data_IF_092745190061
#
_entry.id   IF_092745190061
#
_cell.length_a   1.000
_cell.length_b   1.000
_cell.length_c   1.000
_cell.angle_alpha   90.00
_cell.angle_beta   90.00
_cell.angle_gamma   90.00
#
_symmetry.space_group_name_H-M   'P 1'
#
loop_
_entity.id
_entity.type
_entity.pdbx_description
1 polymer ?
#
# COMPACT_ATOMS: atom_id res chain seq x y z
N UNK A 1 -3.86 6.29 -27.95
CA UNK A 1 -4.03 6.14 -26.26
C UNK A 1 -3.00 7.00 -25.62
N UNK A 2 -2.72 8.71 -26.23
CA UNK A 2 -2.02 9.32 -25.60
C UNK A 2 -2.39 9.63 -24.39
N UNK A 3 -2.39 8.70 -22.96
CA UNK A 3 -1.99 8.83 -21.74
C UNK A 3 -0.94 9.43 -21.38
N UNK A 4 -1.00 10.62 -20.62
CA UNK A 4 -0.27 11.74 -20.20
C UNK A 4 1.00 10.85 -19.77
N UNK A 5 2.19 10.74 -20.39
CA UNK A 5 2.90 9.18 -20.44
C UNK A 5 4.08 9.65 -18.91
N UNK A 6 4.70 11.04 -18.87
CA UNK A 6 5.24 11.43 -17.68
C UNK A 6 4.45 11.31 -16.51
N UNK A 7 3.15 12.18 -16.30
CA UNK A 7 1.92 11.51 -15.11
C UNK A 7 2.16 10.10 -14.65
N UNK A 8 1.79 9.28 -15.40
CA UNK A 8 1.33 7.90 -15.56
C UNK A 8 3.10 7.20 -15.34
N UNK A 9 3.86 7.17 -15.88
CA UNK A 9 5.39 7.03 -15.03
C UNK A 9 5.65 7.47 -13.94
N UNK A 10 5.38 8.76 -13.61
CA UNK A 10 5.66 9.04 -12.33
C UNK A 10 4.76 8.30 -10.85
N UNK A 11 3.13 8.06 -11.65
CA UNK A 11 3.08 7.17 -10.44
C UNK A 11 3.12 5.66 -10.66
N UNK A 12 3.84 5.30 -11.63
CA UNK A 12 4.13 3.81 -11.50
C UNK A 12 5.41 4.00 -10.70
N UNK A 13 6.41 4.64 -11.12
CA UNK A 13 8.02 4.57 -10.16
C UNK A 13 7.56 4.96 -8.61
N UNK A 14 6.41 5.53 -8.93
CA UNK A 14 6.23 5.99 -7.07
C UNK A 14 5.32 4.44 -6.46
N UNK A 15 4.76 3.63 -7.15
CA UNK A 15 4.27 2.62 -6.44
C UNK A 15 4.98 1.37 -6.33
N UNK A 16 6.42 1.80 -7.45
CA UNK A 16 7.40 0.89 -7.39
C UNK A 16 8.00 1.14 -6.48
N UNK A 17 8.46 2.21 -5.66
CA UNK A 17 9.11 2.84 -4.50
C UNK A 17 8.40 1.99 -3.16
N UNK A 18 7.44 2.70 -3.30
CA UNK A 18 6.24 3.06 -1.97
C UNK A 18 6.01 0.76 -1.82
N UNK A 19 5.41 0.17 -3.11
CA UNK A 19 5.33 -1.01 -2.89
C UNK A 19 6.62 -2.07 -2.36
N UNK A 20 8.06 -1.43 -2.73
CA UNK A 20 9.11 -2.22 -1.56
C UNK A 20 8.86 -2.00 -0.65
N UNK A 21 7.80 -1.44 0.63
CA UNK A 21 7.58 -1.36 2.20
C UNK A 21 6.58 -2.35 2.23
N UNK A 22 5.53 -3.01 1.95
CA UNK A 22 5.16 -3.94 2.09
C UNK A 22 5.60 -5.29 1.58
N UNK A 23 6.32 -5.36 0.42
CA UNK A 23 6.86 -6.15 0.04
C UNK A 23 8.30 -6.95 1.07
N UNK A 24 9.13 -5.67 1.37
CA UNK A 24 10.42 -6.17 2.39
C UNK A 24 9.74 -6.63 3.45
N UNK A 25 8.88 -5.55 4.18
CA UNK A 25 8.16 -5.91 6.09
C UNK A 25 7.75 -7.22 5.81
N UNK A 26 6.27 -7.23 4.64
CA UNK A 26 5.89 -8.56 4.88
C UNK A 26 6.92 -10.13 4.42
N UNK A 27 8.05 -9.82 3.93
CA UNK A 27 9.00 -10.51 3.51
C UNK A 27 9.40 -11.05 4.98
N UNK A 28 10.10 -10.16 5.15
CA UNK A 28 10.83 -9.95 6.69
C UNK A 28 10.07 -10.59 7.59
N UNK A 29 8.87 -10.26 7.77
CA UNK A 29 7.61 -10.55 8.71
C UNK A 29 7.26 -12.32 8.62
N UNK A 30 7.03 -12.88 7.64
CA UNK A 30 7.50 -13.68 7.39
C UNK A 30 8.48 -14.96 7.46
N UNK A 31 9.66 -14.26 7.33
CA UNK A 31 10.41 -15.33 7.59
C UNK A 31 10.94 -15.08 9.37
N UNK A 32 11.17 -14.20 9.53
CA UNK A 32 11.35 -13.89 11.09
C UNK A 32 10.62 -13.29 12.46
N UNK A 33 9.40 -13.75 11.49
CA UNK A 33 8.07 -13.49 12.38
C UNK A 33 8.17 -12.41 13.36
N UNK A 34 7.60 -12.00 14.57
CA UNK A 34 7.33 -11.17 15.83
C UNK A 34 8.94 -10.78 15.93
N UNK A 35 9.78 -11.68 16.12
CA UNK A 35 11.38 -10.59 16.40
C UNK A 35 11.86 -9.61 15.27
N UNK A 36 11.10 -9.49 13.93
CA UNK A 36 11.24 -8.51 13.42
C UNK A 36 10.95 -7.29 14.21
N UNK A 37 9.93 -7.07 14.80
CA UNK A 37 9.47 -5.83 15.75
C UNK A 37 9.63 -5.57 16.86
N UNK A 38 10.51 -6.89 17.90
CA UNK A 38 10.91 -6.98 19.01
C UNK A 38 11.57 -7.64 19.57
N UNK A 39 12.45 -7.72 20.57
CA UNK A 39 13.25 -9.08 20.88
C UNK A 39 12.15 -9.60 22.39
N UNK A 40 12.42 -10.79 21.78
CA UNK A 40 11.77 -11.82 23.43
C UNK A 40 11.16 -13.06 22.72
N UNK A 41 10.58 -13.13 23.89
CA UNK A 41 10.09 -15.32 23.73
C UNK A 41 8.30 -15.13 23.65
N UNK A 42 7.82 -15.74 22.12
CA UNK A 42 6.43 -15.55 21.69
C UNK A 42 5.47 -16.90 22.24
N UNK A 43 4.44 -16.64 22.54
CA UNK A 43 3.49 -17.25 22.69
C UNK A 43 3.63 -17.99 20.81
N UNK A 44 3.31 -19.42 20.50
CA UNK A 44 3.06 -20.23 19.17
C UNK A 44 2.45 -19.52 18.42
N UNK A 45 1.04 -19.05 19.04
CA UNK A 45 -0.23 -18.47 18.76
C UNK A 45 0.02 -17.22 18.32
N UNK A 46 0.91 -16.61 18.82
CA UNK A 46 1.20 -15.13 18.63
C UNK A 46 2.42 -15.13 16.64
N UNK A 47 3.41 -15.87 17.47
CA UNK A 47 4.08 -16.26 16.08
C UNK A 47 3.43 -16.44 14.84
N UNK A 48 2.11 -17.53 15.01
CA UNK A 48 1.90 -18.06 13.96
C UNK A 48 1.10 -16.55 13.24
N UNK A 49 0.18 -16.16 14.10
CA UNK A 49 -0.69 -15.36 13.47
C UNK A 49 0.21 -14.04 13.15
N UNK A 50 1.46 -13.50 13.58
CA UNK A 50 2.04 -12.10 13.13
C UNK A 50 2.70 -12.93 11.46
N UNK A 51 3.56 -13.86 11.13
CA UNK A 51 3.81 -14.68 10.14
C UNK A 51 2.57 -14.59 9.26
N UNK A 52 1.40 -15.01 9.18
CA UNK A 52 0.25 -15.03 8.64
C UNK A 52 0.07 -13.61 8.25
N UNK A 53 -0.04 -12.76 9.24
CA UNK A 53 -0.23 -10.89 8.51
C UNK A 53 0.72 -10.45 7.95
N UNK A 54 2.12 -11.07 8.22
CA UNK A 54 3.17 -10.75 7.08
C UNK A 54 3.04 -11.73 5.74
N UNK A 55 2.74 -12.05 5.74
CA UNK A 55 1.99 -12.95 4.37
C UNK A 55 1.22 -12.06 3.68
N UNK A 56 0.16 -11.94 4.60
CA UNK A 56 -0.95 -11.21 4.07
C UNK A 56 -0.58 -9.63 3.45
N UNK A 57 0.64 -9.22 4.06
CA UNK A 57 1.19 -7.60 3.75
C UNK A 57 2.06 -7.87 2.74
N UNK A 58 2.60 -8.95 2.62
CA UNK A 58 3.39 -9.50 1.19
C UNK A 58 2.65 -9.84 0.15
N UNK A 59 1.56 -10.22 -0.17
CA UNK A 59 0.36 -10.70 -1.07
C UNK A 59 -0.02 -9.63 -1.43
N UNK A 60 -0.57 -8.20 -0.32
CA UNK A 60 -1.09 -6.70 -0.64
C UNK A 60 0.26 -6.37 -1.35
N UNK A 61 1.14 -6.41 -1.33
CA UNK A 61 2.28 -5.43 -1.79
C UNK A 61 2.49 -6.13 -2.90
N UNK A 62 2.29 -7.58 -3.34
CA UNK A 62 2.41 -8.06 -4.54
C UNK A 62 1.32 -7.87 -5.59
N UNK A 63 0.01 -7.50 -4.95
CA UNK A 63 -1.03 -7.39 -5.99
C UNK A 63 -0.72 -6.05 -6.49
N UNK A 64 -0.50 -4.88 -5.37
CA UNK A 64 -0.14 -3.60 -6.07
C UNK A 64 1.01 -3.58 -6.85
N UNK A 65 1.98 -4.01 -6.53
CA UNK A 65 3.21 -4.15 -7.51
C UNK A 65 2.58 -4.28 -9.05
N UNK A 66 1.66 -5.62 -9.06
CA UNK A 66 1.09 -6.59 -10.28
C UNK A 66 0.20 -5.22 -11.20
N UNK A 67 0.23 -4.43 -11.02
CA UNK A 67 -1.09 -3.13 -11.14
C UNK A 67 0.51 -2.25 -12.24
N UNK A 68 1.25 -2.09 -11.79
CA UNK A 68 2.39 -1.31 -12.23
C UNK A 68 2.17 -0.80 -13.77
N UNK A 69 2.48 -1.95 -14.20
CA UNK A 69 2.64 -1.79 -15.58
C UNK A 69 1.35 -1.18 -16.61
N UNK A 70 -0.01 -1.31 -15.85
CA UNK A 70 -1.28 -1.16 -16.43
C UNK A 70 -2.00 -0.39 -15.37
N UNK A 71 -1.30 0.55 -14.57
CA UNK A 71 -1.80 1.50 -13.39
C UNK A 71 -3.21 1.86 -13.93
N UNK A 72 -3.53 2.33 -14.78
CA UNK A 72 -5.03 3.14 -15.50
C UNK A 72 -5.88 2.09 -15.56
N UNK A 73 -5.32 0.71 -15.77
CA UNK A 73 -6.50 0.14 -16.16
C UNK A 73 -7.06 -0.90 -15.01
N UNK A 74 -6.46 -0.92 -13.54
CA UNK A 74 -6.58 -1.59 -12.23
C UNK A 74 -7.23 -0.56 -11.49
N UNK A 75 -7.66 0.20 -11.72
CA UNK A 75 -8.46 1.29 -10.72
C UNK A 75 -9.15 0.42 -9.61
N UNK A 76 -10.28 -0.42 -9.76
CA UNK A 76 -11.14 -1.29 -8.79
C UNK A 76 -10.28 -2.10 -7.69
N UNK A 77 -9.47 -2.80 -8.27
CA UNK A 77 -8.42 -3.28 -7.77
C UNK A 77 -7.39 -2.53 -6.96
N UNK A 78 -7.05 -1.51 -7.40
CA UNK A 78 -5.90 0.01 -6.42
C UNK A 78 -6.90 0.30 -5.13
N UNK A 79 -8.44 0.72 -5.30
CA UNK A 79 -9.27 1.12 -4.61
C UNK A 79 -8.89 0.29 -3.49
N UNK A 80 -9.52 -0.91 -3.79
CA UNK A 80 -9.73 -2.28 -2.82
C UNK A 80 -8.48 -2.47 -2.14
N UNK A 81 -7.13 -2.76 -2.39
CA UNK A 81 -5.93 -2.53 -2.09
C UNK A 81 -5.55 -1.36 -1.35
N UNK A 82 -5.98 -0.55 -1.18
CA UNK A 82 -5.70 0.72 -0.44
C UNK A 82 -7.26 0.86 0.36
N UNK A 83 -8.19 0.27 0.30
CA UNK A 83 -9.37 0.63 1.64
C UNK A 83 -8.64 -0.71 2.46
N UNK A 84 -8.17 -1.84 1.87
CA UNK A 84 -7.55 -2.70 2.90
C UNK A 84 -6.53 -2.14 3.74
N UNK A 85 -5.70 -1.83 3.01
CA UNK A 85 -4.59 -1.34 3.98
C UNK A 85 -4.97 -0.05 4.94
N UNK A 86 -5.31 0.78 4.83
CA UNK A 86 -6.42 1.83 5.22
C UNK A 86 -7.05 1.03 6.90
N UNK A 87 -7.65 0.42 6.44
CA UNK A 87 -8.52 -0.36 7.62
C UNK A 87 -7.75 -1.33 8.55
N UNK A 88 -6.65 -1.51 8.11
CA UNK A 88 -5.37 -2.34 9.13
C UNK A 88 -4.86 -0.82 9.52
N UNK A 89 -4.27 0.20 9.25
CA UNK A 89 -3.63 1.10 9.67
C UNK A 89 -4.41 1.47 10.81
N UNK A 90 -5.92 1.40 10.40
CA UNK A 90 -6.47 2.23 11.27
C UNK A 90 -6.58 1.33 12.74
N UNK A 91 -6.50 0.17 12.46
CA UNK A 91 -6.44 -1.14 13.52
C UNK A 91 -4.84 -0.53 14.69
N UNK A 92 -3.97 -0.52 13.46
CA UNK A 92 -2.84 -0.15 14.07
C UNK A 92 -2.85 1.51 14.91
N UNK A 93 -3.60 1.72 14.15
CA UNK A 93 -4.30 3.61 15.07
C UNK A 93 -4.66 3.54 16.20
N UNK A 94 -5.20 2.61 16.71
CA UNK A 94 -6.21 2.06 17.59
C UNK A 94 -4.98 2.08 18.64
N UNK A 95 -4.57 0.64 18.20
CA UNK A 95 -3.10 0.43 19.07
C UNK A 95 -2.43 1.63 19.99
N UNK A 96 -1.98 2.43 18.72
CA UNK A 96 -0.71 3.98 19.03
C UNK A 96 -2.02 4.60 20.61
N UNK A 97 -3.25 4.78 19.99
CA UNK A 97 -4.02 5.35 21.12
C UNK A 97 -4.00 4.86 22.60
N UNK A 98 -4.58 3.35 22.24
CA UNK A 98 -4.26 2.68 23.54
C UNK A 98 -3.61 2.16 24.03
N UNK A 99 -2.27 2.23 23.59
CA UNK A 99 -1.55 1.10 24.47
C UNK A 99 -0.09 1.93 24.00
N UNK A 100 -0.06 3.40 23.64
CA UNK A 100 1.03 3.97 23.18
C UNK A 100 2.07 3.99 21.79
N UNK A 101 3.24 4.85 22.07
CA UNK A 101 4.13 4.63 20.93
C UNK A 101 4.97 3.29 20.37
N UNK A 102 4.46 2.31 18.96
CA UNK A 102 5.20 0.94 18.57
C UNK A 102 6.64 2.15 18.20
N UNK A 103 7.55 0.76 17.33
CA UNK A 103 8.63 1.21 17.73
C UNK A 103 8.87 2.06 16.30
N UNK A 104 9.93 2.75 15.76
CA UNK A 104 9.88 3.87 14.85
C UNK A 104 9.47 3.01 13.29
N UNK A 105 9.72 1.77 13.17
CA UNK A 105 9.42 1.32 11.66
C UNK A 105 7.72 1.00 11.62
N UNK A 106 7.23 0.69 13.06
CA UNK A 106 5.85 0.27 12.87
C UNK A 106 4.96 1.72 12.75
N UNK A 107 5.81 3.06 13.23
CA UNK A 107 4.79 4.46 12.81
C UNK A 107 5.37 4.86 12.14
N UNK A 108 6.20 4.50 11.03
CA UNK A 108 6.63 4.67 9.63
C UNK A 108 5.05 4.05 8.90
N UNK A 109 4.92 2.78 9.07
CA UNK A 109 4.48 2.07 8.54
C UNK A 109 3.29 2.56 8.93
N UNK A 110 2.82 3.48 9.88
CA UNK A 110 1.46 3.81 10.00
C UNK A 110 0.75 5.03 9.16
N UNK A 111 2.43 5.24 8.76
CA UNK A 111 2.51 6.50 7.87
C UNK A 111 2.20 6.28 6.54
N UNK A 112 2.83 4.80 6.19
CA UNK A 112 2.50 4.08 5.02
C UNK A 112 1.10 4.38 4.38
N UNK A 113 0.54 3.30 5.63
CA UNK A 113 -0.75 2.88 6.08
C UNK A 113 -2.00 4.04 5.72
N UNK A 114 -1.89 5.19 6.36
CA UNK A 114 -3.03 6.65 6.50
C UNK A 114 -2.60 7.66 5.45
N UNK A 115 -1.71 7.72 5.14
CA UNK A 115 -1.44 9.11 4.44
C UNK A 115 -0.78 8.60 3.00
N UNK A 116 0.59 7.86 2.99
CA UNK A 116 1.05 7.12 1.58
C UNK A 116 0.11 6.69 0.94
N UNK A 117 -0.42 5.48 1.04
CA UNK A 117 -1.62 4.66 0.18
C UNK A 117 -2.67 5.26 -0.27
N UNK A 118 -3.89 6.10 0.79
CA UNK A 118 -4.64 7.01 -0.04
C UNK A 118 -3.87 7.93 -0.69
N UNK A 119 -2.98 8.76 -0.71
CA UNK A 119 -2.68 9.56 -1.33
C UNK A 119 -2.32 8.96 -3.04
N UNK A 120 -1.71 7.76 -2.77
CA UNK A 120 -1.27 6.97 -4.34
C UNK A 120 -2.60 6.91 -4.77
N UNK A 121 -3.79 6.67 -4.64
CA UNK A 121 -4.80 6.13 -4.80
C UNK A 121 -5.82 7.54 -5.61
N UNK A 122 -5.74 8.57 -4.68
CA UNK A 122 -6.70 9.94 -5.20
C UNK A 122 -5.49 10.33 -6.38
N UNK A 123 -4.22 10.37 -6.44
CA UNK A 123 -3.87 10.08 -7.52
C UNK A 123 -3.40 9.56 -9.00
N UNK A 124 -3.97 8.70 -8.71
CA UNK A 124 -4.51 7.58 -9.71
C UNK A 124 -5.54 7.95 -10.14
N UNK A 125 -6.49 7.60 -9.15
CA UNK A 125 -7.93 8.92 -9.40
C UNK A 125 -8.41 9.96 -10.67
N UNK A 126 -7.01 10.68 -10.23
CA UNK A 126 -7.17 12.23 -10.68
C UNK A 126 -6.65 12.32 -12.12
N UNK A 127 -5.50 11.20 -12.25
CA UNK A 127 -4.95 10.80 -13.58
C UNK A 127 -6.13 10.59 -14.40
N UNK A 128 -6.92 9.17 -13.89
CA UNK A 128 -7.84 8.71 -14.54
C UNK A 128 -9.22 9.88 -15.35
N UNK A 129 -9.78 10.70 -14.50
CA UNK A 129 -10.51 11.73 -14.28
C UNK A 129 -9.71 12.62 -15.44
N UNK A 130 -8.63 13.12 -15.55
CA UNK A 130 -7.77 14.09 -16.35
C UNK A 130 -7.96 13.49 -17.97
N UNK A 131 -7.44 12.47 -17.90
CA UNK A 131 -7.39 11.11 -19.24
C UNK A 131 -9.12 11.08 -19.75
N UNK A 132 -10.09 11.19 -19.15
CA UNK A 132 -11.24 10.92 -19.14
C UNK A 132 -12.14 12.55 -20.13
N UNK A 133 -11.56 14.14 -19.57
CA UNK A 133 -11.55 15.26 -19.97
C UNK A 133 -11.41 15.67 -21.01
N UNK A 134 -9.76 15.09 -21.08
CA UNK A 134 -9.11 15.67 -22.35
C UNK A 134 -9.92 14.95 -23.80
N UNK A 135 -10.42 14.00 -23.80
CA UNK A 135 -11.29 12.89 -24.93
C UNK A 135 -12.46 13.41 -24.93
N UNK A 136 -13.23 14.29 -24.24
CA UNK A 136 -14.31 14.74 -24.39
C UNK A 136 -13.89 15.78 -25.01
N UNK A 137 -13.33 17.01 -24.67
CA UNK A 137 -13.00 18.00 -25.59
C UNK A 137 -12.33 17.94 -26.89
N UNK A 138 -11.42 16.83 -26.93
CA UNK A 138 -10.96 16.74 -28.30
C UNK A 138 -12.30 15.93 -29.31
N UNK A 139 -13.10 15.41 -28.84
CA UNK A 139 -14.46 14.97 -29.63
C UNK A 139 -15.84 16.07 -30.07
N UNK A 140 -15.53 17.32 -29.43
CA UNK A 140 -16.51 18.27 -29.78
C UNK A 140 -15.85 19.68 -30.63
N UNK A 141 -14.61 19.40 -30.75
CA UNK A 141 -13.57 20.33 -32.08
C UNK A 141 -13.21 19.33 -33.45
#
# INVERSE_FOLDING_TARGET
MLQNTIETRALQAAVAIFGLVPLSAGLTGVLFGPEMAADGVYPVSLDSHFRYLSGLLLGIGLAFWSTIPRIAQHAARFRLLTAIVFIGGLGRLLSLIELGAPSPPMLFGLVMELIVTPALCLWQTSLLQRTTLNHGVRRVI
#
